data_IF_848192176682
#
_entry.id   IF_848192176682
#
_cell.length_a   1.000
_cell.length_b   1.000
_cell.length_c   1.000
_cell.angle_alpha   90.00
_cell.angle_beta   90.00
_cell.angle_gamma   90.00
#
_symmetry.space_group_name_H-M   'P 1'
#
loop_
_entity.id
_entity.type
_entity.pdbx_description
1 polymer ?
#
# COMPACT_ATOMS: atom_id res chain seq x y z
N UNK A 1 -37.10 -9.41 32.28
CA UNK A 1 -35.86 -10.49 32.09
C UNK A 1 -35.13 -10.50 30.89
N UNK A 2 -34.25 -9.74 30.45
CA UNK A 2 -33.24 -9.21 29.59
C UNK A 2 -32.47 -8.95 29.78
N UNK A 3 -31.23 -9.49 30.28
CA UNK A 3 -29.99 -9.69 30.65
C UNK A 3 -29.36 -11.08 30.18
N UNK A 4 -30.56 -11.86 29.73
CA UNK A 4 -29.60 -13.52 29.03
C UNK A 4 -28.95 -13.05 28.27
N UNK A 5 -29.42 -12.24 27.28
CA UNK A 5 -28.65 -12.36 26.16
C UNK A 5 -27.07 -11.89 26.26
N UNK A 6 -26.79 -11.22 27.14
CA UNK A 6 -25.73 -10.56 26.88
C UNK A 6 -24.28 -12.32 27.19
N UNK A 7 -23.57 -11.84 25.96
CA UNK A 7 -22.85 -12.56 25.69
C UNK A 7 -21.64 -12.60 26.26
N UNK A 8 -21.33 -13.53 27.57
CA UNK A 8 -19.97 -13.10 28.29
C UNK A 8 -18.76 -13.36 27.82
N UNK A 9 -18.50 -14.00 26.23
CA UNK A 9 -17.42 -13.89 25.50
C UNK A 9 -17.12 -12.80 24.37
N UNK A 10 -18.34 -11.69 24.77
CA UNK A 10 -17.89 -10.34 23.81
C UNK A 10 -17.59 -9.46 24.79
N UNK A 11 -16.15 -9.17 24.73
CA UNK A 11 -15.68 -8.16 25.58
C UNK A 11 -16.57 -6.86 25.21
N UNK A 12 -17.11 -6.59 24.44
CA UNK A 12 -17.85 -4.90 23.41
C UNK A 12 -19.04 -4.91 24.54
N UNK A 13 -19.67 -6.16 25.02
CA UNK A 13 -20.77 -6.18 26.04
C UNK A 13 -20.64 -5.52 27.41
N UNK A 14 -19.18 -5.78 27.61
CA UNK A 14 -19.06 -5.50 29.53
C UNK A 14 -17.82 -4.02 29.65
N UNK A 15 -17.98 -3.27 30.59
CA UNK A 15 -17.39 -2.62 31.24
C UNK A 15 -15.70 -3.24 31.62
N UNK A 16 -15.11 -2.16 32.21
CA UNK A 16 -13.78 -2.87 32.87
C UNK A 16 -14.04 -3.51 34.20
N UNK A 17 -15.24 -2.72 35.02
CA UNK A 17 -15.42 -2.69 36.42
C UNK A 17 -16.31 -4.39 36.38
N UNK A 18 -16.62 -5.17 35.32
CA UNK A 18 -17.61 -6.07 34.65
C UNK A 18 -18.82 -6.51 34.97
N UNK A 19 -19.25 -4.67 35.00
CA UNK A 19 -20.84 -4.33 34.78
C UNK A 19 -21.10 -4.27 32.99
N UNK A 20 -22.18 -4.66 32.35
CA UNK A 20 -22.83 -4.61 31.56
C UNK A 20 -22.75 -2.90 31.15
N UNK A 21 -22.19 -3.03 29.67
CA UNK A 21 -22.61 -1.61 29.05
C UNK A 21 -23.55 -0.83 29.40
N UNK A 22 -24.47 0.50 29.30
CA UNK A 22 -25.37 0.80 29.80
C UNK A 22 -26.46 0.95 28.23
N UNK A 23 -25.81 1.32 27.36
CA UNK A 23 -25.58 1.05 25.78
C UNK A 23 -26.87 0.11 25.61
N UNK A 24 -25.64 -1.37 25.59
CA UNK A 24 -25.65 -2.14 25.08
C UNK A 24 -26.78 -2.91 26.22
N UNK A 25 -27.13 -2.84 27.31
CA UNK A 25 -28.09 -3.17 28.26
C UNK A 25 -29.45 -2.28 27.85
N UNK A 26 -29.73 -1.28 27.84
CA UNK A 26 -30.98 0.03 26.64
C UNK A 26 -31.13 -1.14 25.77
N UNK A 27 -30.23 -1.34 24.64
CA UNK A 27 -30.79 -1.99 23.74
C UNK A 27 -31.48 -3.37 23.55
N UNK A 28 -30.48 -4.46 24.26
CA UNK A 28 -31.43 -5.61 24.59
C UNK A 28 -32.22 -5.75 25.74
N UNK A 29 -32.43 -4.42 26.44
CA UNK A 29 -33.86 -4.74 27.72
C UNK A 29 -34.89 -3.83 26.64
N UNK A 30 -34.81 -3.00 25.58
CA UNK A 30 -35.68 -2.58 25.18
C UNK A 30 -36.38 -0.99 26.41
N UNK A 31 -35.24 -0.99 27.08
CA UNK A 31 -36.02 0.29 28.42
C UNK A 31 -34.88 0.98 28.18
N UNK A 32 -35.20 2.25 27.35
CA UNK A 32 -34.10 3.87 27.23
C UNK A 32 -33.94 4.09 28.86
N UNK A 33 -34.63 4.51 29.67
CA UNK A 33 -34.74 4.89 30.98
C UNK A 33 -33.51 3.78 31.79
N UNK A 34 -33.29 2.58 31.17
CA UNK A 34 -31.92 2.06 32.27
C UNK A 34 -31.26 2.82 33.42
N UNK A 35 -30.92 2.80 34.08
CA UNK A 35 -29.82 3.92 34.57
C UNK A 35 -28.52 2.55 34.86
N UNK A 36 -27.24 3.47 35.48
CA UNK A 36 -26.04 2.38 35.46
C UNK A 36 -26.35 2.12 37.57
N UNK A 37 -26.78 2.72 38.24
CA UNK A 37 -27.17 2.23 39.59
C UNK A 37 -28.75 0.66 39.21
N UNK A 38 -29.71 1.10 38.03
CA UNK A 38 -30.50 -0.40 38.21
C UNK A 38 -29.33 -1.58 37.85
N UNK A 39 -28.82 -1.14 36.95
CA UNK A 39 -27.59 -2.17 36.50
C UNK A 39 -26.91 -2.82 37.58
N UNK A 40 -26.10 -2.06 38.33
CA UNK A 40 -26.02 -2.30 39.56
C UNK A 40 -26.30 -2.93 40.80
N UNK A 41 -27.57 -2.85 41.25
CA UNK A 41 -28.81 -3.51 41.35
C UNK A 41 -29.09 -4.66 41.26
N UNK A 42 -28.70 -5.00 40.12
CA UNK A 42 -29.19 -6.43 39.17
C UNK A 42 -27.88 -7.04 39.06
N UNK A 43 -27.00 -7.11 39.30
CA UNK A 43 -25.49 -7.46 39.20
C UNK A 43 -25.43 -7.89 41.16
N UNK A 44 -25.62 -7.02 42.05
CA UNK A 44 -26.10 -7.30 43.11
C UNK A 44 -26.98 -8.96 43.55
N UNK A 45 -27.80 -9.05 42.77
CA UNK A 45 -28.81 -10.13 42.91
C UNK A 45 -28.48 -11.31 42.24
N UNK A 46 -27.23 -11.33 41.07
CA UNK A 46 -26.73 -12.28 39.97
C UNK A 46 -25.34 -11.46 39.83
N UNK A 47 -24.23 -12.61 40.62
CA UNK A 47 -23.25 -11.63 40.09
C UNK A 47 -22.74 -11.92 39.03
N UNK A 48 -21.97 -11.42 38.31
CA UNK A 48 -21.71 -11.17 36.50
C UNK A 48 -20.91 -12.83 36.84
N UNK A 49 -20.68 -13.54 35.51
CA UNK A 49 -19.87 -14.23 35.32
C UNK A 49 -18.70 -13.78 35.36
N UNK A 50 -17.64 -14.42 35.97
CA UNK A 50 -16.45 -14.37 36.14
C UNK A 50 -15.95 -14.67 34.69
N UNK A 51 -15.50 -13.21 34.08
CA UNK A 51 -14.71 -12.99 32.86
C UNK A 51 -13.42 -14.27 32.58
N UNK A 52 -13.76 -14.47 31.43
CA UNK A 52 -13.18 -15.59 30.84
C UNK A 52 -11.43 -15.25 30.88
N UNK A 53 -10.49 -16.06 32.46
CA UNK A 53 -9.35 -15.40 32.10
C UNK A 53 -8.45 -15.71 30.93
N UNK A 54 -8.02 -15.03 29.93
CA UNK A 54 -7.34 -15.95 28.96
C UNK A 54 -6.14 -16.08 29.37
N UNK A 55 -5.49 -17.17 28.87
CA UNK A 55 -4.35 -17.40 29.79
C UNK A 55 -3.22 -17.38 28.55
N UNK A 56 -3.10 -15.93 28.65
CA UNK A 56 -1.52 -15.53 27.59
C UNK A 56 -0.80 -15.63 27.60
N UNK A 57 -0.12 -16.61 28.66
CA UNK A 57 0.89 -17.63 28.43
C UNK A 57 1.09 -18.81 27.42
N UNK A 58 -0.38 -19.09 27.02
CA UNK A 58 -0.71 -20.04 26.23
C UNK A 58 -1.24 -19.43 24.92
N UNK A 59 -1.93 -18.57 25.11
CA UNK A 59 -1.81 -17.86 23.65
C UNK A 59 -0.60 -17.44 22.65
N UNK A 60 0.59 -16.52 23.47
CA UNK A 60 2.20 -16.35 23.32
C UNK A 60 2.62 -17.59 22.58
N UNK A 61 2.67 -18.82 23.15
CA UNK A 61 3.35 -19.83 22.78
C UNK A 61 2.88 -20.54 21.63
N UNK A 62 1.84 -20.21 21.29
CA UNK A 62 1.00 -20.95 20.12
C UNK A 62 1.62 -20.08 18.69
N UNK A 63 1.34 -18.83 19.61
CA UNK A 63 1.58 -17.89 18.35
C UNK A 63 3.39 -18.17 17.83
N UNK A 64 4.14 -18.09 18.68
CA UNK A 64 5.23 -18.18 18.77
C UNK A 64 5.92 -19.58 17.93
N UNK A 65 5.16 -20.71 17.93
CA UNK A 65 5.48 -21.76 17.41
C UNK A 65 4.66 -21.38 15.86
N UNK A 66 3.92 -21.11 15.94
CA UNK A 66 3.34 -20.64 14.30
C UNK A 66 4.17 -19.74 13.54
N UNK A 67 5.35 -18.77 14.29
CA UNK A 67 6.03 -17.63 14.12
C UNK A 67 7.27 -19.02 13.37
N UNK A 68 7.54 -19.62 14.26
CA UNK A 68 8.99 -20.67 14.08
C UNK A 68 8.07 -21.48 12.75
N UNK A 69 7.45 -22.28 12.56
CA UNK A 69 7.22 -22.72 11.42
C UNK A 69 7.14 -22.21 10.36
N UNK A 70 6.56 -20.97 10.38
CA UNK A 70 6.52 -19.77 9.24
C UNK A 70 8.38 -19.49 8.87
N UNK A 71 9.19 -18.94 9.65
CA UNK A 71 10.47 -19.08 9.29
C UNK A 71 10.68 -20.39 8.98
N UNK A 72 10.53 -21.76 8.63
CA UNK A 72 11.16 -22.47 8.71
C UNK A 72 10.95 -22.98 7.31
N UNK A 73 9.60 -22.55 6.86
CA UNK A 73 8.94 -22.70 5.41
C UNK A 73 9.65 -21.60 4.26
N UNK A 74 10.23 -20.81 5.33
CA UNK A 74 11.04 -19.42 4.35
C UNK A 74 12.30 -19.67 3.98
N UNK A 75 12.94 -20.36 5.03
CA UNK A 75 14.14 -20.65 4.91
C UNK A 75 14.36 -21.92 3.74
N UNK A 76 12.87 -22.75 3.72
CA UNK A 76 13.31 -23.94 2.43
C UNK A 76 13.14 -23.51 1.24
N UNK A 77 11.95 -22.25 1.01
CA UNK A 77 11.88 -21.52 -0.13
C UNK A 77 13.15 -20.92 -0.42
N UNK A 78 14.01 -20.27 0.23
CA UNK A 78 14.75 -19.45 0.20
C UNK A 78 16.11 -20.45 -0.13
N UNK A 79 16.37 -21.56 0.28
CA UNK A 79 17.50 -22.45 -0.38
C UNK A 79 16.96 -23.23 -1.75
N UNK A 80 15.49 -23.28 -1.99
CA UNK A 80 14.95 -23.73 -3.32
C UNK A 80 15.23 -22.30 -4.35
N UNK A 81 15.29 -21.57 -3.91
CA UNK A 81 15.44 -20.72 -5.09
C UNK A 81 16.82 -20.01 -5.08
N UNK A 82 18.16 -19.97 -4.07
CA UNK A 82 19.06 -20.01 -4.51
C UNK A 82 19.72 -21.07 -5.27
N UNK A 83 18.98 -22.41 -4.88
CA UNK A 83 19.27 -23.44 -6.01
C UNK A 83 19.03 -23.28 -7.62
N UNK A 84 17.68 -22.69 -7.53
CA UNK A 84 17.53 -22.26 -9.26
C UNK A 84 17.84 -21.29 -9.92
N UNK A 85 18.46 -20.53 -8.63
CA UNK A 85 19.38 -19.04 -9.54
C UNK A 85 20.55 -19.83 -9.77
N UNK A 86 21.44 -20.77 -9.36
CA UNK A 86 22.85 -21.36 -9.42
C UNK A 86 22.40 -21.97 -11.00
N UNK A 87 21.32 -22.51 -10.91
CA UNK A 87 21.30 -22.97 -12.42
C UNK A 87 20.78 -22.13 -13.28
N UNK A 88 20.51 -21.14 -13.05
CA UNK A 88 20.15 -19.77 -14.17
C UNK A 88 21.23 -19.14 -14.70
N UNK A 89 21.85 -18.88 -13.23
CA UNK A 89 23.36 -18.07 -13.66
C UNK A 89 24.44 -19.26 -14.69
N UNK A 90 24.31 -20.89 -14.06
CA UNK A 90 25.11 -21.40 -14.66
C UNK A 90 24.60 -21.62 -16.41
N UNK A 91 23.06 -21.72 -16.89
CA UNK A 91 22.60 -21.58 -18.49
C UNK A 91 22.57 -20.21 -18.70
N UNK A 92 23.34 -19.05 -18.41
CA UNK A 92 23.57 -18.01 -18.26
C UNK A 92 24.92 -17.56 -19.31
N UNK A 93 25.82 -18.01 -18.31
CA UNK A 93 27.02 -18.27 -18.54
C UNK A 93 27.12 -19.33 -19.66
N UNK A 94 26.49 -20.36 -19.79
CA UNK A 94 26.39 -21.25 -21.40
C UNK A 94 26.27 -20.76 -22.67
N UNK A 95 24.81 -19.88 -22.19
CA UNK A 95 24.13 -18.93 -23.44
C UNK A 95 25.57 -18.07 -23.64
N UNK A 96 26.22 -17.41 -22.76
CA UNK A 96 27.32 -16.19 -23.28
C UNK A 96 28.46 -17.05 -23.62
N UNK A 97 28.94 -18.19 -23.56
CA UNK A 97 30.12 -18.49 -24.63
C UNK A 97 29.47 -18.58 -25.67
N UNK A 98 28.24 -19.22 -25.91
CA UNK A 98 27.53 -19.75 -27.14
C UNK A 98 26.96 -17.90 -28.32
N UNK A 99 26.66 -17.43 -27.49
CA UNK A 99 26.31 -16.09 -27.99
C UNK A 99 27.95 -15.39 -27.51
N UNK A 100 28.49 -15.00 -28.17
CA UNK A 100 29.63 -14.12 -28.37
C UNK A 100 28.81 -12.91 -28.02
N UNK A 101 29.61 -11.51 -27.69
CA UNK A 101 28.98 -10.11 -27.47
C UNK A 101 28.41 -10.12 -28.51
N UNK A 102 27.32 -9.74 -28.97
CA UNK A 102 26.31 -8.99 -30.10
C UNK A 102 27.48 -7.51 -30.14
N UNK A 103 27.72 -7.66 -31.30
CA UNK A 103 27.57 -6.23 -31.72
C UNK A 103 27.26 -5.17 -31.98
N UNK A 104 27.29 -3.65 -31.56
CA UNK A 104 26.61 -3.39 -31.85
C UNK A 104 25.33 -3.08 -33.25
N UNK A 105 26.21 -3.41 -33.90
CA UNK A 105 25.75 -3.42 -35.83
C UNK A 105 25.06 -5.01 -35.38
N UNK A 106 25.12 -6.09 -35.14
CA UNK A 106 23.83 -7.12 -34.95
C UNK A 106 22.70 -6.57 -34.54
N UNK A 107 23.32 -5.99 -33.01
CA UNK A 107 21.57 -5.40 -32.60
C UNK A 107 20.83 -4.79 -33.59
N UNK A 108 21.84 -3.32 -34.25
CA UNK A 108 20.95 -2.56 -35.27
C UNK A 108 20.07 -3.59 -36.00
N UNK A 109 21.14 -4.37 -36.59
CA UNK A 109 20.33 -4.67 -37.55
C UNK A 109 19.03 -5.56 -37.43
N UNK A 110 19.25 -6.71 -35.70
CA UNK A 110 18.51 -7.29 -35.90
C UNK A 110 16.81 -6.09 -35.78
N UNK A 111 17.18 -5.25 -34.68
CA UNK A 111 16.12 -4.22 -34.45
C UNK A 111 15.59 -4.05 -35.32
N UNK A 112 16.15 -3.60 -36.79
CA UNK A 112 15.70 -3.35 -38.01
C UNK A 112 14.85 -4.17 -38.31
N UNK A 113 15.38 -5.13 -38.33
CA UNK A 113 14.90 -6.57 -38.83
C UNK A 113 13.24 -6.79 -38.08
N UNK A 114 13.52 -6.79 -36.91
CA UNK A 114 11.87 -6.93 -36.32
C UNK A 114 11.16 -5.49 -36.30
N UNK A 115 11.77 -4.35 -36.56
CA UNK A 115 10.60 -3.35 -36.31
C UNK A 115 10.18 -3.62 -38.25
N UNK A 116 11.06 -3.86 -38.81
CA UNK A 116 10.41 -3.90 -40.26
C UNK A 116 9.37 -5.25 -40.31
N UNK A 117 9.63 -6.36 -39.59
CA UNK A 117 8.48 -6.95 -39.53
C UNK A 117 7.31 -7.01 -39.16
N UNK A 118 7.03 -6.36 -37.99
CA UNK A 118 6.14 -5.66 -37.22
C UNK A 118 5.23 -4.88 -38.13
N UNK A 119 6.15 -3.81 -39.34
CA UNK A 119 5.75 -2.94 -40.32
C UNK A 119 4.68 -3.90 -41.02
N UNK A 120 5.18 -4.93 -41.65
CA UNK A 120 4.84 -5.38 -42.32
C UNK A 120 3.26 -6.37 -41.84
N UNK A 121 3.55 -6.59 -40.38
CA UNK A 121 2.15 -7.33 -40.29
C UNK A 121 1.09 -6.39 -39.84
N UNK A 122 0.77 -5.48 -40.77
CA UNK A 122 -0.18 -4.17 -41.04
C UNK A 122 -0.66 -3.79 -39.17
N UNK A 123 0.46 -3.72 -38.34
CA UNK A 123 0.24 -3.44 -37.35
C UNK A 123 0.85 -1.72 -37.12
N UNK A 124 0.88 -0.95 -38.21
CA UNK A 124 1.38 0.08 -38.36
C UNK A 124 0.64 1.19 -37.38
N UNK A 125 0.96 1.15 -35.77
CA UNK A 125 1.17 2.41 -35.54
C UNK A 125 2.34 3.16 -35.62
N UNK A 126 2.11 4.76 -36.06
CA UNK A 126 2.50 5.62 -36.67
C UNK A 126 4.11 5.76 -36.13
N UNK A 127 5.30 5.42 -36.75
CA UNK A 127 6.67 5.52 -36.31
C UNK A 127 6.58 6.86 -35.28
N UNK A 128 6.32 6.10 -33.62
CA UNK A 128 6.84 7.38 -32.37
C UNK A 128 8.33 7.76 -32.69
N UNK A 129 8.30 8.30 -33.03
CA UNK A 129 9.67 9.38 -33.30
C UNK A 129 10.34 9.35 -31.92
N UNK A 130 11.53 9.14 -31.92
CA UNK A 130 12.64 8.37 -30.79
C UNK A 130 12.47 10.27 -29.86
N UNK A 131 11.73 10.06 -29.10
CA UNK A 131 11.98 11.38 -27.89
C UNK A 131 13.25 11.11 -26.95
N UNK A 132 14.37 11.31 -27.95
CA UNK A 132 15.64 11.04 -26.92
C UNK A 132 15.77 12.18 -26.07
N UNK A 133 14.51 12.46 -24.91
CA UNK A 133 14.81 13.19 -23.62
C UNK A 133 16.02 13.26 -22.81
N UNK A 134 17.17 13.62 -22.88
CA UNK A 134 18.13 13.50 -21.78
C UNK A 134 17.37 14.24 -20.46
N UNK A 135 17.67 13.23 -19.28
CA UNK A 135 17.02 13.58 -17.74
C UNK A 135 17.43 15.02 -17.35
N UNK A 136 18.34 15.60 -17.82
CA UNK A 136 18.40 17.08 -17.93
C UNK A 136 16.96 18.07 -18.18
N UNK A 137 16.56 17.39 -19.53
CA UNK A 137 15.11 18.32 -20.31
C UNK A 137 14.68 18.00 -18.95
N UNK A 138 14.05 16.78 -18.57
CA UNK A 138 12.99 16.47 -17.72
C UNK A 138 12.99 17.63 -16.33
N UNK A 139 14.25 17.21 -15.87
CA UNK A 139 14.25 18.31 -14.70
C UNK A 139 14.33 19.98 -14.89
N UNK A 140 14.44 20.20 -16.29
CA UNK A 140 14.51 22.02 -16.42
C UNK A 140 13.10 21.99 -16.68
N UNK A 141 11.96 21.50 -17.27
CA UNK A 141 11.25 21.48 -17.78
C UNK A 141 9.98 21.46 -17.03
N UNK A 142 10.44 20.58 -15.07
CA UNK A 142 9.75 20.91 -14.13
C UNK A 142 10.22 21.61 -13.19
N UNK A 143 10.92 22.46 -13.25
CA UNK A 143 11.73 23.39 -11.95
C UNK A 143 10.39 24.58 -12.19
N UNK A 144 9.44 24.73 -11.40
CA UNK A 144 8.70 26.32 -10.98
C UNK A 144 9.43 27.32 -11.57
N UNK A 145 9.37 27.88 -12.42
CA UNK A 145 9.83 29.55 -12.73
C UNK A 145 9.81 30.33 -11.51
N UNK A 146 10.00 30.64 -10.77
CA UNK A 146 9.65 31.50 -9.92
C UNK A 146 9.18 33.11 -10.67
N UNK A 147 7.88 33.31 -11.26
CA UNK A 147 8.29 34.43 -11.69
C UNK A 147 8.14 35.44 -10.61
N UNK A 148 9.39 36.48 -10.69
CA UNK A 148 9.51 37.56 -9.78
C UNK A 148 8.59 38.43 -10.18
N UNK A 149 7.17 38.42 -9.35
CA UNK A 149 6.55 39.13 -9.82
C UNK A 149 7.02 40.77 -9.00
N UNK A 150 7.37 41.45 -10.56
CA UNK A 150 7.42 42.86 -9.82
C UNK A 150 6.49 43.45 -10.14
N UNK A 151 5.76 43.91 -9.00
CA UNK A 151 4.84 44.63 -8.88
C UNK A 151 5.12 46.36 -9.48
N UNK A 152 4.28 46.65 -10.33
CA UNK A 152 4.47 47.71 -11.00
C UNK A 152 2.78 47.84 -11.61
N UNK A 153 2.19 48.86 -10.67
CA UNK A 153 1.14 50.01 -10.92
C UNK A 153 0.57 50.39 -9.92
N UNK A 154 0.28 51.37 -9.63
CA UNK A 154 -0.50 52.34 -11.32
C UNK A 154 -0.10 53.71 -11.19
N UNK A 155 -0.22 54.55 -12.93
CA UNK A 155 -0.74 55.78 -12.79
C UNK A 155 0.71 56.87 -12.76
N UNK A 156 0.78 57.40 -13.65
CA UNK A 156 1.57 59.01 -13.85
C UNK A 156 1.74 59.88 -15.03
N UNK A 157 1.02 60.21 -16.14
CA UNK A 157 1.48 61.23 -17.23
C UNK A 157 1.90 60.63 -18.06
N UNK A 158 0.79 60.72 -19.10
CA UNK A 158 0.47 61.71 -20.05
C UNK A 158 1.35 62.43 -20.40
N UNK A 159 1.28 62.88 -22.13
CA UNK A 159 1.98 63.95 -23.15
C UNK A 159 2.78 63.19 -24.17
N UNK A 160 2.56 63.99 -25.29
CA UNK A 160 3.26 63.59 -26.01
C UNK A 160 3.90 62.45 -27.06
N UNK A 161 3.22 61.76 -28.47
CA UNK A 161 3.65 62.86 -29.42
C UNK A 161 4.61 62.72 -30.58
N UNK A 162 4.40 62.24 -31.97
CA UNK A 162 5.10 62.50 -33.19
C UNK A 162 5.85 61.55 -34.17
N UNK A 163 5.35 61.31 -34.54
CA UNK A 163 6.69 61.31 -36.17
C UNK A 163 7.81 60.33 -36.33
N UNK A 164 7.53 59.51 -37.16
CA UNK A 164 7.94 59.37 -38.07
C UNK A 164 9.63 59.39 -38.43
N UNK A 165 10.33 58.73 -39.12
CA UNK A 165 11.20 58.49 -39.92
C UNK A 165 11.29 57.74 -40.74
#
# INVERSE_FOLDING_TARGET
MALTDLNPSNDDHWTEDGLPRLDIARQLSGNPKLTRADLKGIARSNPPAAKPSVDYARAISVAALAVQNQLQKLAEQKAKFKAANGVLAGVHAEIAKLSGPHSIDENIRDHLKRTASHAAAGNVVEPVAPVYRSKLDEVMAGAPRRAAAVAMSPAMCAGFGALAK
#
